data_IF_559279755615
#
_entry.id   IF_559279755615
#
_cell.length_a   1.000
_cell.length_b   1.000
_cell.length_c   1.000
_cell.angle_alpha   90.00
_cell.angle_beta   90.00
_cell.angle_gamma   90.00
#
_symmetry.space_group_name_H-M   'P 1'
#
loop_
_entity.id
_entity.type
_entity.pdbx_description
1 polymer ?
#
# COMPACT_ATOMS: atom_id res chain seq x y z
N UNK A 1 16.01 -16.86 -11.81
CA UNK A 1 15.40 -17.14 -10.93
C UNK A 1 14.71 -16.75 -9.99
N UNK A 2 13.45 -17.85 -9.78
CA UNK A 2 11.88 -17.14 -9.42
C UNK A 2 11.86 -16.47 -7.76
N UNK A 3 13.29 -16.93 -6.94
CA UNK A 3 13.63 -16.35 -5.47
C UNK A 3 14.02 -15.07 -5.49
N UNK A 4 14.72 -15.08 -6.53
CA UNK A 4 15.08 -13.64 -6.59
C UNK A 4 14.65 -12.66 -7.17
N UNK A 5 13.79 -13.15 -8.30
CA UNK A 5 12.16 -12.12 -8.59
C UNK A 5 11.56 -12.01 -7.28
N UNK A 6 11.18 -12.52 -6.69
CA UNK A 6 10.29 -12.71 -5.59
C UNK A 6 10.94 -11.26 -3.95
N UNK A 7 12.00 -11.66 -4.28
CA UNK A 7 12.97 -11.10 -3.48
C UNK A 7 12.80 -9.45 -3.93
N UNK A 8 13.12 -9.53 -5.08
CA UNK A 8 13.27 -7.87 -5.66
C UNK A 8 12.08 -6.88 -5.37
N UNK A 9 10.94 -8.26 -5.93
CA UNK A 9 9.69 -7.64 -6.09
C UNK A 9 8.86 -7.02 -4.86
N UNK A 10 9.57 -7.65 -3.73
CA UNK A 10 9.40 -7.59 -1.86
C UNK A 10 9.98 -6.65 -2.00
N UNK A 11 10.85 -6.04 -1.77
CA UNK A 11 11.92 -5.04 -2.14
C UNK A 11 11.58 -3.52 -2.72
N UNK A 12 10.95 -3.93 -3.72
CA UNK A 12 10.34 -2.83 -4.00
C UNK A 12 8.89 -2.05 -3.41
N UNK A 13 8.11 -2.94 -3.51
CA UNK A 13 6.55 -2.94 -2.86
C UNK A 13 7.20 -2.23 -1.02
N UNK A 14 7.91 -2.70 -0.50
CA UNK A 14 7.89 -2.08 0.41
C UNK A 14 8.77 -0.50 0.69
N UNK A 15 9.18 -0.44 -0.36
CA UNK A 15 10.15 1.00 -0.85
C UNK A 15 9.03 1.73 -0.92
N UNK A 16 8.29 1.56 -2.15
CA UNK A 16 7.48 2.65 -2.87
C UNK A 16 6.43 3.09 -1.18
N UNK A 17 5.63 1.47 -0.82
CA UNK A 17 4.93 1.81 0.44
C UNK A 17 5.23 2.94 1.72
N UNK A 18 6.57 2.73 1.71
CA UNK A 18 7.36 3.91 2.87
C UNK A 18 7.85 4.62 2.90
N UNK A 19 8.12 5.43 1.27
CA UNK A 19 8.71 6.44 0.66
C UNK A 19 8.44 7.60 0.21
N UNK A 20 6.41 7.46 -0.25
CA UNK A 20 6.20 8.17 -0.65
C UNK A 20 4.77 8.65 -0.20
N UNK A 21 4.65 10.19 -0.15
CA UNK A 21 3.45 10.75 0.34
C UNK A 21 2.31 10.05 -0.19
N UNK A 22 1.30 9.58 0.58
CA UNK A 22 0.02 8.55 0.32
C UNK A 22 -1.12 9.60 0.16
N UNK A 23 -1.82 10.15 -1.39
CA UNK A 23 -2.72 10.96 -1.26
C UNK A 23 -3.82 9.93 -1.08
N UNK A 24 -3.87 8.69 -1.24
CA UNK A 24 -5.26 7.46 -1.21
C UNK A 24 -4.11 6.26 -1.26
N UNK A 25 -4.67 5.19 -0.88
CA UNK A 25 -4.57 3.67 -1.03
C UNK A 25 -4.70 3.09 -2.42
N UNK A 26 -5.50 3.75 -3.04
CA UNK A 26 -5.51 3.48 -4.42
C UNK A 26 -4.52 3.73 -5.02
N UNK A 27 -4.09 5.03 -4.72
CA UNK A 27 -2.81 5.93 -5.74
C UNK A 27 -1.38 5.01 -5.05
N UNK A 28 -1.60 4.82 -4.09
CA UNK A 28 -0.39 3.73 -3.22
C UNK A 28 -0.23 2.39 -3.91
N UNK A 29 -1.21 1.52 -4.50
CA UNK A 29 -1.60 0.23 -4.35
C UNK A 29 -0.65 0.14 -6.14
N UNK A 30 -1.51 1.45 -7.28
CA UNK A 30 -0.87 1.66 -8.59
C UNK A 30 0.88 1.79 -8.34
N UNK A 31 0.85 2.93 -7.80
CA UNK A 31 2.34 3.67 -7.64
C UNK A 31 3.11 2.39 -7.48
N UNK A 32 2.75 1.66 -6.13
CA UNK A 32 3.51 0.14 -6.14
C UNK A 32 3.52 -0.78 -7.21
N UNK A 33 2.47 -1.03 -7.82
CA UNK A 33 2.29 -2.18 -9.11
C UNK A 33 3.58 -1.44 -9.84
N UNK A 34 3.23 -0.14 -10.65
CA UNK A 34 3.75 0.17 -11.26
C UNK A 34 4.88 -0.27 -11.38
N UNK A 35 5.80 0.46 -10.66
CA UNK A 35 7.23 0.55 -9.79
C UNK A 35 7.69 -1.24 -10.06
N UNK A 36 7.00 -2.34 -9.29
CA UNK A 36 7.04 -3.91 -9.50
C UNK A 36 7.35 -4.07 -11.26
N UNK A 37 6.45 -3.60 -11.98
CA UNK A 37 6.46 -3.53 -13.56
C UNK A 37 8.06 -3.21 -14.22
N UNK A 38 7.80 -1.63 -13.74
CA UNK A 38 9.50 -0.97 -14.42
C UNK A 38 10.29 -1.98 -13.87
N UNK A 39 10.45 -2.48 -12.23
CA UNK A 39 11.74 -3.12 -12.27
C UNK A 39 11.78 -4.52 -12.32
N UNK A 40 10.73 -4.96 -12.89
CA UNK A 40 10.75 -6.79 -12.89
C UNK A 40 10.35 -6.69 -14.79
N UNK A 41 11.15 -7.32 -15.50
CA UNK A 41 10.31 -6.91 -16.83
C UNK A 41 9.60 -8.84 -17.03
N UNK A 42 10.24 -9.60 -15.66
CA UNK A 42 9.53 -11.25 -16.68
C UNK A 42 7.90 -10.85 -16.00
N UNK A 43 7.96 -9.84 -14.81
CA UNK A 43 6.11 -9.92 -14.61
C UNK A 43 5.23 -9.26 -15.47
N UNK A 44 4.40 -9.53 -15.56
CA UNK A 44 3.34 -9.08 -17.21
C UNK A 44 1.95 -8.35 -16.08
N UNK A 45 1.79 -8.84 -15.34
CA UNK A 45 0.32 -8.36 -14.41
C UNK A 45 0.89 -8.51 -12.86
N UNK A 46 0.39 -7.93 -12.04
CA UNK A 46 0.46 -7.87 -10.30
C UNK A 46 -1.05 -7.33 -10.16
N UNK A 47 -1.44 -7.97 -8.91
CA UNK A 47 -2.77 -7.80 -8.25
C UNK A 47 -2.34 -7.78 -6.50
N UNK A 48 -3.10 -6.43 -6.59
CA UNK A 48 -2.94 -6.11 -4.88
C UNK A 48 -3.83 -5.85 -4.00
N UNK A 49 -4.17 -7.01 -3.05
CA UNK A 49 -5.27 -6.61 -2.35
C UNK A 49 -4.82 -6.23 -0.89
N UNK A 50 -4.93 -5.23 -0.48
CA UNK A 50 -4.41 -4.46 0.67
C UNK A 50 -6.04 -3.59 1.75
N UNK A 51 -5.91 -4.21 2.94
CA UNK A 51 -6.91 -3.72 3.93
C UNK A 51 -6.15 -2.22 4.83
N UNK A 52 -7.23 -1.31 4.89
CA UNK A 52 -6.94 -0.19 5.31
C UNK A 52 -6.93 -0.93 6.73
N UNK A 53 -6.15 -1.23 7.46
CA UNK A 53 -6.07 -1.47 9.10
C UNK A 53 -6.08 0.37 9.73
N UNK A 54 -7.82 0.57 10.29
CA UNK A 54 -7.64 2.13 11.09
C UNK A 54 -7.00 1.96 12.10
N UNK A 55 -6.02 3.27 12.09
CA UNK A 55 -5.51 4.05 13.72
C UNK A 55 -6.08 5.10 13.52
N UNK A 56 -7.16 5.08 14.79
CA UNK A 56 -8.05 6.07 14.96
C UNK A 56 -7.27 6.99 15.92
N UNK A 57 -7.30 8.26 16.17
CA UNK A 57 -6.41 9.31 16.94
C UNK A 57 -7.89 9.34 18.20
N UNK A 58 -7.50 9.18 19.25
CA UNK A 58 -7.87 8.62 20.75
C UNK A 58 -7.86 10.25 21.04
N UNK A 59 -9.69 10.72 21.09
CA UNK A 59 -10.15 11.79 21.76
C UNK A 59 -9.47 11.87 23.10
N UNK A 60 -9.15 12.80 23.99
CA UNK A 60 -8.12 13.16 25.06
C UNK A 60 -8.90 14.63 25.76
N UNK A 61 -10.11 15.48 24.88
CA UNK A 61 -10.06 16.17 25.29
C UNK A 61 -11.13 16.53 26.40
N UNK A 62 -12.10 15.05 26.89
CA UNK A 62 -12.18 15.01 28.40
C UNK A 62 -11.05 15.02 29.42
N UNK A 63 -10.48 14.48 29.29
CA UNK A 63 -9.24 14.34 29.86
C UNK A 63 -8.26 15.97 30.45
N UNK A 64 -8.89 16.90 29.72
CA UNK A 64 -8.16 18.47 29.57
C UNK A 64 -6.51 18.30 28.83
N UNK A 65 -6.46 17.01 28.00
CA UNK A 65 -4.90 16.29 27.38
C UNK A 65 -5.47 16.85 25.88
N UNK A 66 -3.90 17.17 25.02
CA UNK A 66 -3.88 17.52 23.91
C UNK A 66 -3.35 16.22 23.36
N UNK A 67 -3.92 15.90 22.06
CA UNK A 67 -3.33 14.41 21.40
C UNK A 67 -2.76 14.37 20.07
N UNK A 68 -1.47 15.22 19.99
CA UNK A 68 0.04 15.39 18.63
C UNK A 68 0.01 14.52 17.75
N UNK A 69 -0.79 13.72 17.51
CA UNK A 69 -0.82 12.24 16.23
C UNK A 69 0.39 11.02 17.57
N UNK A 70 0.09 10.72 18.90
CA UNK A 70 0.49 10.36 19.40
C UNK A 70 0.16 8.68 19.95
N UNK A 71 -1.26 8.81 20.45
CA UNK A 71 -2.05 7.83 20.92
C UNK A 71 -3.47 7.42 20.15
N UNK A 72 -3.39 6.19 19.45
CA UNK A 72 -4.35 5.77 18.63
C UNK A 72 -5.06 4.53 19.35
N UNK A 73 -6.45 4.75 18.57
CA UNK A 73 -7.02 3.07 19.18
C UNK A 73 -6.90 2.05 17.79
N UNK A 74 -6.13 0.85 17.69
CA UNK A 74 -6.45 -0.13 16.90
C UNK A 74 -7.63 -0.30 16.68
N UNK A 75 -8.04 -0.72 15.67
CA UNK A 75 -9.63 -0.80 14.88
C UNK A 75 -9.53 -2.35 13.73
N UNK A 76 -9.92 -3.63 14.23
CA UNK A 76 -9.20 -4.36 13.16
C UNK A 76 -10.71 -4.87 12.72
N UNK A 77 -11.43 -4.19 12.91
CA UNK A 77 -13.36 -4.33 12.36
C UNK A 77 -13.90 -3.30 12.12
N UNK A 78 -14.93 -2.57 11.10
CA UNK A 78 -14.90 -2.65 9.86
C UNK A 78 -13.82 -2.04 9.27
N UNK A 79 -12.92 -2.88 8.63
CA UNK A 79 -11.88 -1.63 7.20
C UNK A 79 -12.45 -1.55 6.32
N UNK A 80 -11.82 -0.54 5.80
CA UNK A 80 -11.63 -0.81 3.84
C UNK A 80 -10.73 -2.06 3.35
N UNK A 81 -11.20 -2.52 2.35
CA UNK A 81 -10.20 -3.12 1.76
C UNK A 81 -10.64 -2.64 -0.28
N UNK A 82 -9.04 -2.59 -0.83
CA UNK A 82 -8.66 -1.65 -1.68
C UNK A 82 -8.48 -3.16 -2.31
N UNK A 83 -8.62 -2.83 -3.58
CA UNK A 83 -8.12 -4.54 -4.73
C UNK A 83 -7.53 -3.34 -6.12
N UNK A 84 -6.16 -3.85 -6.99
CA UNK A 84 -6.21 -3.14 -8.04
C UNK A 84 -5.33 -4.26 -8.74
N UNK A 85 -5.15 -4.64 -9.80
CA UNK A 85 -4.75 -5.30 -10.92
C UNK A 85 -4.11 -4.13 -11.92
N UNK A 86 -3.47 -4.29 -12.11
CA UNK A 86 -2.00 -3.59 -13.12
C UNK A 86 -1.47 -4.68 -14.11
N UNK A 87 -1.42 -4.30 -15.25
CA UNK A 87 -0.56 -5.38 -16.55
C UNK A 87 -0.55 -4.12 -17.03
N UNK A 88 1.07 -4.68 -17.91
CA UNK A 88 1.31 -3.81 -19.40
C UNK A 88 0.72 -4.00 -19.59
N UNK A 89 0.69 -2.28 -21.13
CA UNK A 89 -0.14 -2.31 -22.03
C UNK A 89 0.58 -3.02 -23.17
N UNK A 90 -0.38 -3.62 -23.47
CA UNK A 90 0.32 -4.53 -24.88
C UNK A 90 -0.64 -3.36 -26.19
N UNK A 91 -0.17 -4.30 -27.79
CA UNK A 91 -0.86 -3.01 -28.32
C UNK A 91 -2.08 -3.92 -28.94
N UNK A 92 -3.27 -3.77 -29.08
CA UNK A 92 -4.21 -4.14 -29.41
C UNK A 92 -4.21 -4.71 -30.58
N UNK A 93 -4.20 -5.98 -30.98
CA UNK A 93 -4.19 -6.67 -32.27
C UNK A 93 -5.49 -6.23 -33.37
#
# INVERSE_FOLDING_TARGET
NWREIRGRIRTTLIREFAARFSPSVQATLYEMASAVLDAEPAVEEITLSMPNLHRHLIDLEPFELDNPNVLFVPTDEPHGSITASVAREHPQQ
#
